data_IF_370949221280
#
_entry.id   IF_370949221280
#
_cell.length_a   1.000
_cell.length_b   1.000
_cell.length_c   1.000
_cell.angle_alpha   90.00
_cell.angle_beta   90.00
_cell.angle_gamma   90.00
#
_symmetry.space_group_name_H-M   'P 1'
#
loop_
_entity.id
_entity.type
_entity.pdbx_description
1 polymer ?
#
# COMPACT_ATOMS: atom_id res chain seq x y z
N UNK A 1 17.32 2.94 4.92
CA UNK A 1 17.69 4.64 5.35
C UNK A 1 17.96 5.20 3.90
N UNK A 2 17.46 6.30 4.03
CA UNK A 2 17.69 7.37 2.91
C UNK A 2 18.89 8.37 3.09
N UNK A 3 19.30 8.40 1.95
CA UNK A 3 20.52 9.47 1.96
C UNK A 3 20.06 11.20 2.12
N UNK A 4 19.17 11.36 1.65
CA UNK A 4 18.74 13.02 2.69
C UNK A 4 17.06 12.01 2.76
N UNK A 5 16.87 12.30 4.23
CA UNK A 5 15.50 11.95 4.98
C UNK A 5 14.47 12.89 4.60
N UNK A 6 15.10 14.38 4.50
CA UNK A 6 14.24 16.05 4.45
C UNK A 6 13.49 15.19 2.80
N UNK A 7 13.90 14.74 1.51
CA UNK A 7 13.21 14.99 0.72
C UNK A 7 12.53 13.81 0.07
N UNK A 8 13.42 12.44 0.78
CA UNK A 8 12.54 10.84 0.61
C UNK A 8 11.56 10.85 0.99
N UNK A 9 10.51 10.10 0.52
CA UNK A 9 8.95 9.85 1.24
C UNK A 9 8.63 8.31 0.88
N UNK A 10 8.34 7.38 1.28
CA UNK A 10 7.98 6.64 0.58
C UNK A 10 6.27 6.78 -0.19
N UNK A 11 6.68 5.66 -1.07
CA UNK A 11 5.43 5.86 -2.00
C UNK A 11 4.46 5.16 -0.79
N UNK A 12 2.92 5.13 -1.68
CA UNK A 12 1.96 5.19 -0.85
C UNK A 12 1.49 3.76 -1.50
N UNK A 13 1.20 2.39 -0.85
CA UNK A 13 0.59 0.79 -0.86
C UNK A 13 -0.79 1.28 -1.66
N UNK A 14 -1.41 0.25 -2.99
CA UNK A 14 -2.55 0.31 -2.60
C UNK A 14 -3.51 0.10 -1.60
N UNK A 15 -4.77 0.57 -1.90
CA UNK A 15 -5.67 0.59 -1.35
C UNK A 15 -6.15 -0.58 -1.18
N UNK A 16 -6.46 -1.49 -0.27
CA UNK A 16 -7.31 -3.22 -0.30
C UNK A 16 -8.91 -2.56 -0.06
N UNK A 17 -9.45 -3.93 -0.63
CA UNK A 17 -10.87 -3.83 -1.01
C UNK A 17 -11.68 -3.73 0.55
N UNK A 18 -11.29 -4.00 1.44
CA UNK A 18 -11.32 -4.35 3.31
C UNK A 18 -11.54 -3.13 3.46
N UNK A 19 -10.55 -1.69 2.85
CA UNK A 19 -9.97 -0.99 3.32
C UNK A 19 -11.54 0.35 2.50
N UNK A 20 -11.90 0.13 1.09
CA UNK A 20 -12.50 0.77 0.29
C UNK A 20 -14.59 0.09 1.25
N UNK A 21 -14.73 -0.79 1.36
CA UNK A 21 -15.50 -1.40 1.92
C UNK A 21 -16.58 -1.00 3.15
N UNK A 22 -15.33 -0.39 3.34
CA UNK A 22 -16.16 0.75 5.15
C UNK A 22 -16.77 2.04 4.45
N UNK A 23 -16.92 2.32 3.21
CA UNK A 23 -17.17 3.73 2.62
C UNK A 23 -18.56 2.70 2.32
N UNK A 24 -20.01 3.65 2.32
CA UNK A 24 -20.77 3.04 2.01
C UNK A 24 -22.14 4.61 1.77
N UNK A 25 -23.07 4.25 1.38
CA UNK A 25 -23.93 5.50 0.68
C UNK A 25 -25.42 5.05 1.38
N UNK A 26 -25.47 5.63 2.33
CA UNK A 26 -26.74 5.03 3.06
C UNK A 26 -28.23 6.27 2.98
N UNK A 27 -27.62 7.44 2.38
CA UNK A 27 -28.23 8.68 2.48
C UNK A 27 -28.59 8.94 0.61
N UNK A 28 -27.92 7.60 -0.48
CA UNK A 28 -28.01 8.68 -1.91
C UNK A 28 -27.18 9.34 -1.93
N UNK A 29 -26.06 10.10 -1.25
CA UNK A 29 -25.53 10.86 -1.74
C UNK A 29 -24.87 11.27 -3.16
N UNK A 30 -25.25 11.90 -4.03
CA UNK A 30 -24.87 12.13 -5.51
C UNK A 30 -23.60 12.19 -5.38
N UNK A 31 -21.93 12.38 -4.59
CA UNK A 31 -20.69 12.23 -4.44
C UNK A 31 -20.45 11.26 -4.22
N UNK A 32 -21.34 9.74 -3.99
CA UNK A 32 -21.29 9.01 -3.65
C UNK A 32 -21.06 8.42 -2.38
N UNK A 33 -19.99 7.32 -2.32
CA UNK A 33 -19.99 6.73 -0.93
C UNK A 33 -18.70 6.99 0.06
N UNK A 34 -19.29 7.02 1.20
CA UNK A 34 -18.53 7.88 2.28
C UNK A 34 -18.07 6.94 3.62
N UNK A 35 -17.73 7.42 4.45
CA UNK A 35 -17.65 7.01 6.03
C UNK A 35 -17.87 7.80 7.01
N UNK A 36 -18.56 7.65 8.35
CA UNK A 36 -18.06 8.82 9.06
C UNK A 36 -16.90 8.82 10.04
N UNK A 37 -16.89 10.28 10.25
CA UNK A 37 -15.44 10.50 10.93
C UNK A 37 -16.13 11.19 11.64
N UNK A 38 -15.18 11.34 12.92
CA UNK A 38 -15.92 11.99 13.92
C UNK A 38 -15.80 13.37 14.19
N UNK A 39 -16.26 14.16 14.58
CA UNK A 39 -16.79 15.93 14.77
C UNK A 39 -15.72 16.23 16.21
N UNK A 40 -15.36 15.95 16.79
CA UNK A 40 -14.78 16.09 17.92
C UNK A 40 -13.16 15.77 18.43
N UNK A 41 -12.04 16.78 18.57
CA UNK A 41 -10.70 16.98 18.26
C UNK A 41 -10.49 16.88 20.09
N UNK A 42 -9.24 16.38 20.49
CA UNK A 42 -8.47 16.17 21.54
C UNK A 42 -8.11 17.63 22.25
N UNK A 43 -7.66 18.61 21.23
CA UNK A 43 -6.94 19.82 21.52
C UNK A 43 -8.71 20.97 21.26
N UNK A 44 -8.43 21.37 22.79
CA UNK A 44 -9.19 22.53 23.41
C UNK A 44 -8.99 23.10 22.95
N UNK A 45 -10.75 24.47 21.93
CA UNK A 45 -10.85 25.73 21.89
C UNK A 45 -11.88 25.99 21.87
N UNK A 46 -11.88 27.06 23.07
CA UNK A 46 -13.20 27.58 23.57
C UNK A 46 -14.25 27.82 22.52
N UNK A 47 -13.51 28.62 21.22
CA UNK A 47 -14.40 29.02 20.40
C UNK A 47 -15.22 27.79 19.45
N UNK A 48 -14.52 26.63 19.54
CA UNK A 48 -15.45 25.80 19.48
C UNK A 48 -15.71 24.43 20.29
N UNK A 49 -16.17 24.81 21.33
CA UNK A 49 -17.38 24.06 22.48
C UNK A 49 -18.41 24.91 22.18
N UNK A 50 -19.42 24.32 21.24
CA UNK A 50 -20.63 24.71 20.74
C UNK A 50 -21.86 23.76 21.05
N UNK A 51 -22.72 23.79 21.38
CA UNK A 51 -23.83 22.63 21.35
C UNK A 51 -24.87 22.75 20.06
N UNK A 52 -24.74 21.75 19.33
CA UNK A 52 -25.30 21.55 17.62
C UNK A 52 -27.02 20.48 18.65
N UNK A 53 -28.08 21.37 17.55
CA UNK A 53 -29.15 20.71 17.87
C UNK A 53 -29.19 19.85 16.52
N UNK A 54 -29.80 18.57 16.93
CA UNK A 54 -30.25 17.41 15.91
C UNK A 54 -31.07 18.30 15.19
N UNK A 55 -31.17 17.17 13.69
CA UNK A 55 -32.78 17.20 12.95
C UNK A 55 -33.62 16.63 13.95
N UNK A 56 -33.51 15.79 14.72
CA UNK A 56 -34.48 15.24 15.63
C UNK A 56 -34.56 16.28 16.77
N UNK A 57 -34.47 17.04 16.90
CA UNK A 57 -34.39 18.16 17.88
C UNK A 57 -33.54 18.28 19.12
N UNK A 58 -32.66 16.88 19.31
CA UNK A 58 -31.98 16.52 20.94
C UNK A 58 -30.62 17.83 20.64
N UNK A 59 -30.08 18.18 21.80
CA UNK A 59 -29.09 18.51 21.60
C UNK A 59 -27.78 18.21 22.78
N UNK A 60 -26.65 18.43 21.12
CA UNK A 60 -25.38 17.17 21.74
C UNK A 60 -24.40 18.43 21.48
N UNK A 61 -23.68 18.09 23.31
CA UNK A 61 -22.46 18.76 23.32
C UNK A 61 -21.14 18.12 23.13
N UNK A 62 -20.01 18.96 23.06
CA UNK A 62 -19.17 18.10 23.20
C UNK A 62 -18.79 17.06 23.67
N UNK A 63 -18.14 15.75 23.66
CA UNK A 63 -17.68 15.49 25.20
C UNK A 63 -16.63 15.95 26.00
N UNK A 64 -16.46 15.70 27.61
CA UNK A 64 -15.61 16.18 28.31
C UNK A 64 -14.45 15.96 27.62
N UNK A 65 -13.56 17.55 27.70
CA UNK A 65 -12.59 18.06 27.42
C UNK A 65 -11.95 17.40 26.31
N UNK A 66 -12.84 17.75 25.06
CA UNK A 66 -13.36 18.15 23.22
C UNK A 66 -13.84 18.82 23.25
N UNK A 67 -13.55 19.60 22.09
CA UNK A 67 -13.96 20.36 21.38
C UNK A 67 -14.62 19.89 19.81
N UNK A 68 -15.73 20.89 19.23
CA UNK A 68 -15.75 20.51 17.68
C UNK A 68 -14.37 20.80 17.02
N UNK A 69 -14.72 19.81 15.43
CA UNK A 69 -13.76 19.85 14.62
C UNK A 69 -13.18 21.49 13.90
N UNK A 70 -14.34 22.16 14.31
CA UNK A 70 -14.24 23.11 13.07
C UNK A 70 -15.34 24.81 14.18
N UNK A 71 -15.29 26.11 13.62
CA UNK A 71 -16.11 26.95 14.15
C UNK A 71 -17.62 26.57 13.68
N UNK A 72 -18.79 26.97 14.71
CA UNK A 72 -20.12 26.85 14.63
C UNK A 72 -20.35 27.53 13.08
N UNK A 73 -19.82 28.53 12.84
CA UNK A 73 -20.15 29.15 11.09
C UNK A 73 -19.43 28.34 9.65
N UNK A 74 -18.43 27.45 9.83
CA UNK A 74 -17.88 26.45 9.29
C UNK A 74 -18.72 24.79 9.39
N UNK A 75 -19.26 24.58 10.62
CA UNK A 75 -20.08 23.91 10.72
C UNK A 75 -21.51 23.60 10.25
N UNK A 76 -22.40 25.16 9.81
CA UNK A 76 -23.41 25.67 9.63
C UNK A 76 -23.40 25.44 8.00
N UNK A 77 -21.98 25.71 7.46
CA UNK A 77 -21.96 25.34 6.20
C UNK A 77 -21.75 24.33 5.76
N UNK A 78 -20.89 22.90 6.30
CA UNK A 78 -21.30 21.52 6.59
C UNK A 78 -22.75 21.07 6.17
N UNK A 79 -23.37 21.84 7.24
CA UNK A 79 -24.80 21.03 6.84
C UNK A 79 -25.58 21.51 5.64
N UNK A 80 -25.35 22.81 4.91
CA UNK A 80 -26.07 23.70 4.40
C UNK A 80 -25.35 22.64 2.76
N UNK A 81 -23.84 22.10 2.90
CA UNK A 81 -23.66 21.18 2.12
C UNK A 81 -23.93 19.78 1.91
N UNK A 82 -24.45 19.08 3.04
CA UNK A 82 -24.94 18.03 3.16
C UNK A 82 -23.87 16.93 3.47
N UNK A 83 -22.73 17.95 4.34
CA UNK A 83 -21.62 16.71 4.46
C UNK A 83 -21.44 16.46 6.17
N UNK A 84 -22.83 16.53 7.02
CA UNK A 84 -22.65 16.05 8.36
C UNK A 84 -23.71 15.25 7.89
N UNK A 85 -23.47 14.30 8.67
CA UNK A 85 -24.82 12.79 9.13
C UNK A 85 -25.03 12.66 10.40
N UNK A 86 -25.86 12.55 10.56
CA UNK A 86 -26.69 12.83 11.96
C UNK A 86 -27.72 10.97 12.37
N UNK A 87 -27.51 10.26 11.12
CA UNK A 87 -27.73 9.15 11.51
C UNK A 87 -29.36 9.05 10.63
N UNK A 88 -29.78 7.93 10.40
CA UNK A 88 -30.59 7.93 9.63
C UNK A 88 -32.12 8.61 10.10
N UNK A 89 -32.26 8.58 11.51
CA UNK A 89 -33.10 9.55 12.01
C UNK A 89 -33.26 10.50 12.45
N UNK A 90 -32.26 11.27 12.23
CA UNK A 90 -31.21 12.54 12.21
C UNK A 90 -30.90 12.34 14.16
N UNK A 91 -30.86 11.66 14.99
CA UNK A 91 -31.03 11.71 16.06
C UNK A 91 -29.44 11.22 16.85
N UNK A 92 -28.58 11.18 15.46
CA UNK A 92 -27.39 10.46 16.23
C UNK A 92 -26.32 11.67 16.75
N UNK A 93 -25.27 11.54 17.29
CA UNK A 93 -24.01 12.75 17.27
C UNK A 93 -23.71 13.10 16.24
N UNK A 94 -23.32 14.18 15.57
CA UNK A 94 -22.99 14.78 14.08
C UNK A 94 -21.21 14.00 14.20
N UNK A 95 -21.46 13.21 12.96
CA UNK A 95 -20.31 12.67 12.37
C UNK A 95 -20.17 13.35 10.89
N UNK A 96 -18.59 13.74 10.19
CA UNK A 96 -18.51 14.45 8.57
C UNK A 96 -18.38 13.14 7.52
N UNK A 97 -19.13 13.86 6.90
CA UNK A 97 -19.30 12.63 5.38
C UNK A 97 -17.73 12.53 5.05
N UNK A 98 -16.78 11.85 4.85
CA UNK A 98 -15.25 11.60 4.25
C UNK A 98 -15.62 10.90 2.82
N UNK A 99 -15.39 11.76 1.93
CA UNK A 99 -16.41 10.56 0.45
C UNK A 99 -14.74 9.74 -0.03
N UNK A 100 -15.35 8.45 -0.44
CA UNK A 100 -14.01 8.03 -0.91
C UNK A 100 -13.31 8.34 -2.54
N UNK A 101 -13.99 9.28 -3.17
CA UNK A 101 -13.72 9.98 -4.13
C UNK A 101 -12.64 11.49 -3.69
N UNK A 102 -12.63 11.89 -2.56
CA UNK A 102 -12.00 12.95 -1.79
C UNK A 102 -10.46 12.08 -1.40
N UNK A 103 -10.58 10.64 -0.66
CA UNK A 103 -9.59 10.12 -0.32
C UNK A 103 -8.32 10.07 -1.59
N UNK A 104 -6.90 10.21 -0.79
CA UNK A 104 -5.66 9.97 -1.51
C UNK A 104 -6.00 8.50 -1.67
N UNK A 105 -5.39 8.69 -3.40
CA UNK A 105 -5.27 7.03 -4.17
C UNK A 105 -3.58 5.97 -3.52
N UNK A 106 -3.88 5.20 -2.45
CA UNK A 106 -3.12 4.83 -1.54
C UNK A 106 -3.41 4.95 -0.38
N UNK A 107 -2.35 3.90 0.40
CA UNK A 107 -2.16 3.67 2.26
C UNK A 107 -1.31 3.99 2.64
N UNK A 108 -1.16 4.68 3.55
CA UNK A 108 0.23 5.08 4.37
C UNK A 108 1.17 3.51 5.02
N UNK A 109 1.95 3.01 4.54
CA UNK A 109 2.55 1.50 4.77
C UNK A 109 2.48 1.10 6.61
N UNK A 110 2.05 0.17 7.07
CA UNK A 110 2.07 -0.19 8.37
C UNK A 110 3.62 -0.50 8.62
N UNK A 111 3.82 -0.53 10.14
CA UNK A 111 5.03 -0.45 10.65
C UNK A 111 5.43 -2.01 10.28
N UNK A 112 4.33 -2.96 10.71
CA UNK A 112 4.49 -4.32 11.01
C UNK A 112 3.80 -4.81 9.84
N UNK A 113 4.87 -5.89 9.10
CA UNK A 113 4.06 -6.63 7.70
C UNK A 113 3.48 -8.12 8.29
N UNK A 114 2.35 -8.37 8.35
CA UNK A 114 1.95 -9.89 8.60
C UNK A 114 2.57 -10.98 7.00
N UNK A 115 2.49 -12.13 7.28
CA UNK A 115 2.85 -12.67 6.65
C UNK A 115 1.56 -13.04 5.50
N UNK A 116 0.30 -12.42 5.87
CA UNK A 116 -0.89 -13.15 4.79
C UNK A 116 -0.26 -11.69 3.86
N UNK A 117 -0.03 -11.09 4.29
CA UNK A 117 0.37 -9.57 2.89
C UNK A 117 1.36 -9.91 2.12
N UNK A 118 2.38 -10.38 2.83
CA UNK A 118 3.60 -10.19 2.67
C UNK A 118 4.54 -11.96 1.98
N UNK A 119 4.34 -12.94 1.99
CA UNK A 119 4.53 -14.25 2.03
C UNK A 119 5.24 -15.02 3.34
N UNK A 120 5.65 -16.10 3.26
CA UNK A 120 6.58 -16.45 3.93
C UNK A 120 7.70 -16.99 3.39
N UNK A 121 8.69 -17.80 4.10
CA UNK A 121 9.73 -18.79 3.51
C UNK A 121 8.73 -20.21 2.97
N UNK A 122 7.70 -20.83 3.25
CA UNK A 122 7.16 -21.86 2.52
C UNK A 122 6.67 -21.69 0.87
N UNK A 123 5.89 -20.39 0.95
CA UNK A 123 5.62 -19.67 -0.16
C UNK A 123 6.98 -19.50 -1.43
N UNK A 124 8.03 -18.84 -1.22
CA UNK A 124 9.26 -18.14 -1.12
C UNK A 124 9.49 -20.01 -1.72
N UNK A 125 9.76 -20.91 -0.82
CA UNK A 125 10.22 -22.21 -1.55
C UNK A 125 9.79 -23.15 -2.83
N UNK A 126 8.05 -22.26 -2.70
CA UNK A 126 7.42 -22.78 -3.88
C UNK A 126 7.69 -22.23 -5.04
N UNK A 127 7.90 -20.89 -4.86
CA UNK A 127 7.95 -19.80 -6.06
C UNK A 127 9.71 -20.43 -6.74
N UNK A 128 10.52 -20.95 -5.69
CA UNK A 128 11.67 -21.48 -6.26
C UNK A 128 11.52 -22.63 -6.89
N UNK A 129 11.12 -24.03 -6.67
CA UNK A 129 10.81 -24.89 -7.36
C UNK A 129 9.79 -25.26 -8.67
N UNK A 130 9.10 -24.14 -8.37
CA UNK A 130 8.72 -23.69 -9.69
C UNK A 130 9.53 -23.71 -11.02
N UNK A 131 10.90 -23.39 -10.52
CA UNK A 131 11.81 -23.31 -12.08
C UNK A 131 12.92 -24.10 -11.67
N UNK A 132 13.27 -24.42 -10.26
CA UNK A 132 14.53 -25.52 -10.23
C UNK A 132 13.85 -26.46 -9.03
N UNK A 133 13.35 -27.16 -9.32
CA UNK A 133 12.78 -28.67 -8.56
C UNK A 133 14.00 -29.35 -7.93
N UNK A 134 15.30 -29.30 -8.34
CA UNK A 134 16.42 -30.36 -7.84
C UNK A 134 16.79 -29.19 -7.11
N UNK A 135 17.14 -28.17 -7.01
CA UNK A 135 18.26 -27.67 -5.99
C UNK A 135 17.33 -26.30 -5.62
N UNK A 136 16.98 -27.00 -4.51
CA UNK A 136 15.76 -25.70 -3.58
C UNK A 136 16.81 -24.71 -2.73
N UNK A 137 16.40 -23.46 -3.42
CA UNK A 137 18.19 -22.10 -2.29
C UNK A 137 17.23 -22.83 -0.99
N UNK A 138 18.55 -22.38 0.02
CA UNK A 138 17.65 -22.74 1.62
C UNK A 138 16.93 -21.42 2.40
N UNK A 139 17.08 -20.50 1.79
CA UNK A 139 16.28 -19.27 1.99
C UNK A 139 15.59 -17.79 1.41
N UNK A 140 14.80 -18.51 0.62
CA UNK A 140 14.45 -17.64 -0.61
C UNK A 140 13.82 -16.21 0.15
N UNK A 141 13.23 -15.18 -0.60
CA UNK A 141 12.00 -14.23 0.12
C UNK A 141 11.31 -14.34 -0.87
N UNK A 142 9.58 -14.54 -0.23
CA UNK A 142 8.74 -14.39 -1.11
C UNK A 142 8.25 -13.13 -2.37
N UNK A 143 7.72 -13.30 -3.43
CA UNK A 143 8.22 -11.97 -4.33
C UNK A 143 6.98 -11.23 -3.76
N UNK A 144 5.92 -11.29 -2.98
CA UNK A 144 4.91 -10.65 -2.54
C UNK A 144 6.13 -9.54 -1.46
N UNK A 145 7.09 -9.98 -0.55
CA UNK A 145 7.98 -9.48 0.09
C UNK A 145 8.37 -8.22 -0.57
N UNK A 146 9.78 -8.37 -1.81
CA UNK A 146 10.02 -7.37 -2.53
C UNK A 146 9.25 -6.82 -3.25
N UNK A 147 7.86 -6.97 -3.69
CA UNK A 147 6.89 -5.99 -4.37
C UNK A 147 6.72 -5.09 -3.54
N UNK A 148 6.32 -5.21 -1.99
CA UNK A 148 5.81 -3.89 -1.18
C UNK A 148 6.90 -3.35 -0.87
N UNK A 149 8.68 -4.24 -0.71
CA UNK A 149 9.97 -3.18 -0.38
C UNK A 149 9.93 -2.17 -1.85
N UNK A 150 10.22 -2.98 -3.04
CA UNK A 150 10.19 -2.38 -4.52
C UNK A 150 9.03 -1.05 -4.53
N UNK A 151 7.49 -1.15 -4.28
CA UNK A 151 6.64 -0.32 -4.47
C UNK A 151 6.63 0.59 -3.49
N UNK A 152 7.31 0.55 -2.28
CA UNK A 152 7.63 1.99 -0.91
C UNK A 152 8.42 2.43 -1.61
N UNK A 153 9.56 2.22 -2.28
CA UNK A 153 11.00 2.77 -2.52
C UNK A 153 11.26 3.33 -3.65
N UNK A 154 10.62 2.97 -4.41
CA UNK A 154 11.09 3.05 -6.16
C UNK A 154 9.64 3.85 -6.64
N UNK A 155 9.87 4.22 -8.35
CA UNK A 155 8.96 4.31 -8.94
C UNK A 155 9.47 3.50 -10.36
N UNK A 156 8.43 3.21 -11.56
CA UNK A 156 8.69 2.86 -12.60
C UNK A 156 10.46 3.40 -13.47
N UNK A 157 11.09 2.76 -13.95
CA UNK A 157 12.45 2.95 -14.44
C UNK A 157 13.08 3.06 -13.71
N UNK A 158 13.32 3.48 -11.96
CA UNK A 158 14.38 3.34 -11.14
C UNK A 158 15.25 2.14 -11.50
N UNK A 159 15.99 2.30 -10.75
CA UNK A 159 17.22 1.33 -10.73
C UNK A 159 17.45 0.83 -9.52
N UNK A 160 17.44 -0.56 -9.12
CA UNK A 160 17.83 -1.57 -7.92
C UNK A 160 18.57 -2.32 -8.03
N UNK A 161 19.49 -2.22 -6.91
CA UNK A 161 21.14 -2.74 -6.60
C UNK A 161 20.85 -3.98 -5.35
N UNK A 162 20.39 -4.97 -6.13
CA UNK A 162 20.81 -5.84 -5.11
C UNK A 162 21.99 -6.55 -5.25
N UNK A 163 23.37 -6.90 -4.71
CA UNK A 163 24.50 -6.99 -3.88
C UNK A 163 24.41 -7.98 -3.69
N UNK A 164 23.58 -9.37 -3.27
CA UNK A 164 23.66 -10.22 -2.76
C UNK A 164 22.41 -11.04 -3.22
N UNK A 165 22.43 -11.31 -4.02
CA UNK A 165 20.85 -11.47 -5.41
C UNK A 165 20.24 -12.43 -4.65
N UNK A 166 21.29 -13.89 -4.16
CA UNK A 166 20.44 -15.41 -3.72
C UNK A 166 19.65 -15.86 -5.09
N UNK A 167 18.68 -16.28 -4.86
CA UNK A 167 17.84 -16.59 -5.92
C UNK A 167 17.17 -16.48 -6.91
N UNK A 168 17.43 -14.94 -6.70
CA UNK A 168 17.45 -13.92 -7.86
C UNK A 168 15.73 -13.44 -7.76
N UNK A 169 15.18 -13.41 -6.77
CA UNK A 169 13.75 -12.65 -6.47
C UNK A 169 13.98 -11.37 -6.44
N UNK A 170 14.73 -10.57 -6.01
CA UNK A 170 14.84 -8.78 -6.35
C UNK A 170 14.84 -8.54 -7.76
N UNK A 171 15.39 -9.04 -8.35
CA UNK A 171 15.77 -9.19 -10.00
C UNK A 171 14.28 -9.62 -11.02
N UNK A 172 13.50 -10.30 -10.46
CA UNK A 172 12.14 -11.14 -10.78
C UNK A 172 11.42 -10.44 -10.25
N UNK A 173 11.05 -9.53 -9.36
CA UNK A 173 10.06 -8.85 -9.14
C UNK A 173 10.59 -7.34 -9.81
N UNK A 174 11.88 -6.91 -9.44
CA UNK A 174 11.56 -5.68 -9.97
C UNK A 174 11.33 -5.59 -11.75
N UNK A 175 11.44 -6.67 -12.22
CA UNK A 175 11.71 -6.98 -13.40
C UNK A 175 10.30 -6.86 -14.08
N UNK A 176 9.30 -7.68 -13.66
CA UNK A 176 8.17 -7.63 -13.50
C UNK A 176 7.19 -6.44 -13.23
N UNK A 177 7.73 -6.14 -12.45
CA UNK A 177 7.18 -3.86 -11.97
C UNK A 177 7.53 -3.10 -12.59
N UNK A 178 8.70 -3.35 -14.18
CA UNK A 178 8.87 -2.26 -14.83
C UNK A 178 10.38 -1.69 -14.32
N UNK A 179 11.25 -1.81 -13.00
CA UNK A 179 12.54 -1.53 -12.40
C UNK A 179 13.09 -1.87 -13.46
N UNK A 180 14.49 -1.02 -13.43
CA UNK A 180 15.86 -1.52 -13.90
C UNK A 180 16.11 -1.94 -12.76
N UNK A 181 17.49 -3.09 -13.16
CA UNK A 181 17.96 -4.01 -11.80
C UNK A 181 19.56 -4.05 -11.84
N UNK A 182 20.34 -4.07 -11.04
CA UNK A 182 21.64 -4.89 -10.82
C UNK A 182 21.78 -5.72 -10.01
N UNK A 183 21.89 -6.59 -10.34
CA UNK A 183 22.03 -7.86 -9.34
C UNK A 183 23.31 -8.53 -9.34
N UNK A 184 24.21 -8.91 -8.46
CA UNK A 184 25.39 -9.68 -7.82
C UNK A 184 25.22 -10.47 -6.97
N UNK A 185 25.74 -11.65 -7.49
CA UNK A 185 25.53 -13.34 -6.79
C UNK A 185 26.74 -14.03 -6.90
N UNK A 186 27.90 -14.04 -6.14
CA UNK A 186 28.79 -14.80 -6.14
C UNK A 186 28.96 -16.49 -6.07
N UNK A 187 27.85 -16.65 -5.57
CA UNK A 187 27.64 -18.28 -5.50
C UNK A 187 27.71 -18.66 -6.92
N UNK A 188 27.53 -20.30 -7.03
CA UNK A 188 26.97 -20.86 -8.38
C UNK A 188 25.41 -20.46 -8.78
N UNK A 189 24.30 -20.02 -7.34
CA UNK A 189 23.03 -19.65 -7.60
C UNK A 189 22.76 -18.76 -8.34
N UNK A 190 24.21 -17.48 -8.89
CA UNK A 190 23.90 -17.06 -10.31
C UNK A 190 23.29 -17.49 -11.91
N UNK A 191 23.88 -19.40 -11.64
CA UNK A 191 23.66 -19.41 -12.54
C UNK A 191 21.99 -20.80 -12.35
N UNK A 192 22.47 -21.16 -11.81
CA UNK A 192 21.49 -22.40 -11.09
C UNK A 192 20.18 -21.78 -10.65
N UNK A 193 19.85 -20.68 -10.22
CA UNK A 193 19.02 -19.58 -9.89
C UNK A 193 18.50 -18.50 -10.72
N UNK A 194 19.46 -17.32 -10.93
CA UNK A 194 19.01 -16.12 -10.91
C UNK A 194 18.95 -16.49 -12.32
N UNK A 195 19.47 -17.48 -13.36
CA UNK A 195 19.42 -17.11 -14.97
C UNK A 195 18.31 -18.25 -15.39
N UNK A 196 17.52 -18.90 -14.47
CA UNK A 196 16.35 -19.44 -14.81
C UNK A 196 15.58 -19.17 -14.52
N UNK A 197 15.12 -18.50 -13.76
CA UNK A 197 14.20 -17.45 -13.11
C UNK A 197 13.82 -16.17 -14.11
N UNK A 198 14.81 -15.54 -14.58
CA UNK A 198 14.72 -14.63 -15.24
C UNK A 198 14.46 -14.95 -16.19
N UNK A 199 14.65 -15.73 -16.86
CA UNK A 199 14.24 -16.80 -18.79
C UNK A 199 12.91 -16.71 -18.45
N UNK A 200 11.80 -17.45 -17.25
CA UNK A 200 10.45 -17.68 -16.92
C UNK A 200 9.95 -16.37 -16.48
N UNK A 201 10.62 -15.36 -16.18
CA UNK A 201 10.14 -13.98 -15.99
C UNK A 201 9.73 -13.57 -17.25
N UNK A 202 11.58 -13.25 -18.11
CA UNK A 202 11.02 -13.31 -19.80
C UNK A 202 9.47 -13.86 -20.91
N UNK A 203 9.61 -15.07 -20.11
CA UNK A 203 8.47 -15.98 -20.88
C UNK A 203 6.98 -15.57 -20.13
N UNK A 204 6.65 -14.92 -19.53
CA UNK A 204 5.89 -14.56 -18.73
C UNK A 204 5.00 -15.43 -17.88
N UNK A 205 6.30 -16.27 -17.36
CA UNK A 205 5.33 -17.12 -16.12
C UNK A 205 4.60 -16.38 -15.26
N UNK A 206 3.72 -17.24 -14.78
CA UNK A 206 2.13 -16.44 -14.03
C UNK A 206 2.25 -16.76 -12.14
N UNK A 207 3.91 -17.04 -12.08
CA UNK A 207 3.96 -17.45 -10.45
C UNK A 207 3.97 -15.97 -10.02
N UNK A 208 4.22 -16.16 -8.64
CA UNK A 208 4.43 -14.68 -7.73
C UNK A 208 3.78 -13.88 -7.66
N UNK A 209 4.09 -12.99 -8.16
CA UNK A 209 3.21 -11.40 -7.92
C UNK A 209 2.67 -11.52 -9.49
N UNK A 210 3.02 -12.01 -10.67
CA UNK A 210 2.73 -11.91 -11.68
C UNK A 210 1.33 -11.40 -12.26
N UNK A 211 -0.01 -12.17 -11.70
CA UNK A 211 -0.89 -11.70 -11.98
C UNK A 211 -1.44 -10.71 -11.23
N UNK A 212 -0.71 -10.04 -10.00
CA UNK A 212 -1.29 -8.76 -9.36
C UNK A 212 -0.33 -7.76 -9.76
N UNK A 213 0.60 -7.65 -10.68
CA UNK A 213 1.19 -6.99 -11.70
C UNK A 213 1.07 -6.87 -12.77
N UNK A 214 -0.45 -7.97 -13.55
CA UNK A 214 -0.51 -8.31 -14.77
C UNK A 214 0.49 -8.03 -15.63
N UNK A 215 1.19 -9.15 -15.29
CA UNK A 215 2.73 -9.01 -15.98
C UNK A 215 2.45 -10.14 -17.33
N UNK A 216 3.05 -9.84 -18.02
CA UNK A 216 2.49 -11.31 -19.46
C UNK A 216 3.40 -11.37 -19.87
N UNK A 217 4.85 -11.42 -19.56
CA UNK A 217 5.91 -11.46 -20.34
C UNK A 217 6.74 -10.17 -20.79
N UNK A 218 8.39 -10.49 -21.39
CA UNK A 218 8.64 -9.63 -21.93
C UNK A 218 10.19 -8.94 -21.37
N UNK A 219 10.77 -7.84 -22.36
CA UNK A 219 12.17 -7.54 -21.94
C UNK A 219 13.54 -9.09 -22.22
N UNK A 220 14.13 -8.09 -21.50
CA UNK A 220 15.31 -9.26 -21.40
C UNK A 220 16.53 -8.56 -19.88
N UNK A 221 17.58 -9.51 -19.70
CA UNK A 221 18.72 -9.09 -19.20
C UNK A 221 19.62 -9.48 -19.89
N UNK A 222 20.96 -9.07 -19.22
CA UNK A 222 22.34 -9.19 -19.69
C UNK A 222 23.16 -9.79 -18.32
N UNK A 223 23.31 -11.01 -18.82
CA UNK A 223 24.41 -11.90 -17.75
C UNK A 223 26.07 -11.55 -17.75
N UNK A 224 26.51 -11.83 -16.93
CA UNK A 224 27.81 -11.61 -16.70
C UNK A 224 28.97 -12.19 -16.08
N UNK A 225 29.83 -12.50 -16.12
CA UNK A 225 31.00 -13.11 -15.31
C UNK A 225 32.03 -12.65 -15.10
N UNK A 226 32.87 -12.08 -13.91
CA UNK A 226 33.71 -11.74 -13.53
C UNK A 226 35.07 -12.17 -14.08
N UNK A 227 35.85 -11.51 -14.93
CA UNK A 227 36.99 -11.94 -15.47
C UNK A 227 38.54 -12.23 -14.51
N UNK A 228 39.00 -13.10 -14.43
CA UNK A 228 40.44 -12.37 -13.44
C UNK A 228 41.18 -10.96 -13.89
N UNK A 229 41.65 -10.52 -12.57
CA UNK A 229 42.28 -9.63 -12.80
C UNK A 229 43.34 -9.35 -13.63
N UNK A 230 43.30 -8.67 -14.39
CA UNK A 230 44.90 -8.00 -15.55
C UNK A 230 46.01 -7.69 -14.23
#
# INVERSE_FOLDING_TARGET
FSKNKEIWRPNLLPRSEDMNARYKNPDNDPRGVWKPADFSVKTYSAANDFPIKTPSGRIVTPPKSRCRVTSEDQFRELVSENRIWFGETGNNVPSVKKFLSEVKDGSVSMTIWLYQDVGHNQDAKKEVKDFNETEVFGTPKPEKLMQRIITLATNENDIILDSFLGSGTTAAVAHKMGRRYIGIEMGEHAVTHCVPRLRKVIEGDQGGISEAVGWKGGGGFRFYRLGEPV
#
